data_IF_017450306775
#
_entry.id   IF_017450306775
#
_cell.length_a   1.000
_cell.length_b   1.000
_cell.length_c   1.000
_cell.angle_alpha   90.00
_cell.angle_beta   90.00
_cell.angle_gamma   90.00
#
_symmetry.space_group_name_H-M   'P 1'
#
loop_
_entity.id
_entity.type
_entity.pdbx_description
1 polymer ?
#
# COMPACT_ATOMS: atom_id res chain seq x y z
N UNK A 1 -16.83 -1.00 11.66
CA UNK A 1 -16.49 -0.17 10.53
C UNK A 1 -15.25 -0.79 10.86
N UNK A 2 -14.34 -1.51 9.95
CA UNK A 2 -12.65 -2.06 9.88
C UNK A 2 -12.13 -0.77 9.33
N UNK A 3 -11.05 -0.39 9.56
CA UNK A 3 -9.98 0.80 9.46
C UNK A 3 -8.89 0.37 8.60
N UNK A 4 -8.56 0.28 7.16
CA UNK A 4 -7.56 0.86 6.69
C UNK A 4 -7.10 1.51 6.01
N UNK A 5 -5.48 2.02 6.83
CA UNK A 5 -4.84 3.12 6.38
C UNK A 5 -3.20 2.75 5.31
N UNK A 6 -3.42 3.30 3.98
CA UNK A 6 -2.80 3.00 3.06
C UNK A 6 -1.77 4.11 3.07
N UNK A 7 -0.45 4.09 3.48
CA UNK A 7 0.63 4.54 3.83
C UNK A 7 1.67 4.46 2.46
N UNK A 8 1.90 5.64 2.20
CA UNK A 8 2.62 5.76 1.04
C UNK A 8 3.44 6.73 0.85
N UNK A 9 4.43 6.28 0.06
CA UNK A 9 4.85 7.71 -1.04
C UNK A 9 4.88 8.36 -2.57
N UNK A 10 4.57 9.65 -2.64
CA UNK A 10 4.85 9.44 -4.02
C UNK A 10 5.68 10.62 -4.33
N UNK A 11 6.71 10.31 -5.53
CA UNK A 11 7.37 11.70 -5.76
C UNK A 11 7.15 12.43 -6.95
N UNK A 12 6.20 11.90 -7.99
CA UNK A 12 5.88 12.25 -9.10
C UNK A 12 4.12 12.27 -9.48
N UNK A 13 3.55 11.75 -8.32
CA UNK A 13 2.08 11.48 -8.12
C UNK A 13 1.68 10.58 -8.92
N UNK A 14 2.24 9.53 -9.67
CA UNK A 14 1.73 8.13 -9.79
C UNK A 14 1.58 7.22 -9.05
N UNK A 15 2.36 7.05 -8.10
CA UNK A 15 2.38 6.12 -6.86
C UNK A 15 1.10 6.70 -6.09
N UNK A 16 0.50 7.99 -6.04
CA UNK A 16 -0.75 8.21 -5.45
C UNK A 16 -1.76 8.10 -6.06
N UNK A 17 -1.51 8.16 -7.36
CA UNK A 17 -2.83 7.44 -8.16
C UNK A 17 -3.00 5.78 -7.99
N UNK A 18 -2.18 5.15 -7.37
CA UNK A 18 -2.11 3.83 -7.02
C UNK A 18 -2.83 3.90 -6.13
N UNK A 19 -2.80 4.66 -4.49
CA UNK A 19 -2.95 4.72 -3.77
C UNK A 19 -4.55 4.53 -3.75
N UNK A 20 -4.85 6.08 -4.42
CA UNK A 20 -6.40 6.57 -4.72
C UNK A 20 -7.35 5.15 -5.43
N UNK A 21 -6.82 4.39 -6.48
CA UNK A 21 -7.39 3.53 -6.76
C UNK A 21 -7.47 2.18 -5.59
N UNK A 22 -6.61 1.85 -5.23
CA UNK A 22 -6.71 1.07 -3.95
C UNK A 22 -7.43 1.63 -2.94
N UNK A 23 -7.98 2.77 -2.27
CA UNK A 23 -8.85 3.23 -1.44
C UNK A 23 -10.38 3.21 -1.85
N UNK A 24 -10.43 3.43 -3.39
CA UNK A 24 -11.86 3.45 -4.09
C UNK A 24 -12.36 1.40 -3.88
N UNK A 25 -11.37 0.41 -3.90
CA UNK A 25 -11.44 -0.59 -3.79
C UNK A 25 -11.99 -1.13 -2.62
N UNK A 26 -11.43 -0.59 -1.46
CA UNK A 26 -11.28 -0.71 -0.26
C UNK A 26 -12.73 -0.10 0.40
N UNK A 27 -13.12 0.76 -0.04
CA UNK A 27 -14.45 1.45 0.47
C UNK A 27 -15.55 0.88 -0.59
N UNK A 28 -15.53 0.56 -1.41
CA UNK A 28 -16.20 -0.53 -2.56
C UNK A 28 -16.92 -1.48 -1.18
N UNK A 29 -16.51 -1.84 -0.67
CA UNK A 29 -16.48 -3.26 1.15
C UNK A 29 -17.63 -2.93 1.72
N UNK A 30 -18.31 -3.40 1.58
CA UNK A 30 -19.16 -2.73 3.00
C UNK A 30 -18.96 -2.91 4.28
N UNK A 31 -18.79 -1.93 5.46
CA UNK A 31 -18.11 -1.58 6.99
C UNK A 31 -16.94 -1.53 6.99
N UNK A 32 -16.40 -0.60 5.53
CA UNK A 32 -14.50 -0.49 5.80
C UNK A 32 -14.50 0.67 5.25
N UNK A 33 -13.29 1.37 5.72
CA UNK A 33 -12.67 2.68 5.57
C UNK A 33 -11.65 2.91 5.30
N UNK A 34 -11.15 3.03 4.25
CA UNK A 34 -9.83 3.99 3.76
C UNK A 34 -8.93 4.98 4.67
N UNK A 35 -8.07 5.20 4.94
CA UNK A 35 -7.37 6.27 4.99
C UNK A 35 -6.31 6.48 4.11
N UNK A 36 -5.98 7.76 3.38
CA UNK A 36 -4.91 7.89 2.99
C UNK A 36 -3.94 8.58 3.36
N UNK A 37 -2.52 7.84 3.77
CA UNK A 37 -1.58 8.63 4.76
C UNK A 37 -0.80 9.01 3.13
N UNK A 38 0.24 10.23 3.27
CA UNK A 38 1.34 10.37 2.58
C UNK A 38 2.51 10.54 3.93
N UNK A 39 3.19 9.35 3.99
CA UNK A 39 4.05 8.89 4.99
C UNK A 39 5.42 10.38 5.30
N UNK A 40 5.39 11.17 4.54
CA UNK A 40 6.20 12.31 4.44
C UNK A 40 5.72 13.71 5.67
N UNK A 41 4.07 13.06 6.18
CA UNK A 41 3.15 13.71 7.01
C UNK A 41 2.59 13.05 7.72
N UNK A 42 3.24 12.03 8.58
CA UNK A 42 2.88 11.01 9.01
C UNK A 42 2.90 11.73 10.86
N UNK A 43 3.39 12.82 11.29
CA UNK A 43 2.87 13.70 12.10
C UNK A 43 2.27 14.73 12.04
N UNK A 44 1.67 14.88 11.21
CA UNK A 44 0.54 15.61 10.44
C UNK A 44 -0.99 15.59 11.14
N UNK A 45 -1.88 15.97 11.30
CA UNK A 45 -3.24 15.61 11.68
C UNK A 45 -3.85 15.24 10.78
N UNK A 46 -4.56 13.98 10.71
CA UNK A 46 -5.14 13.48 9.68
C UNK A 46 -6.76 13.06 9.84
N UNK A 47 -7.56 13.65 9.18
CA UNK A 47 -9.12 12.97 8.99
C UNK A 47 -9.11 13.61 10.60
N UNK A 48 -10.09 12.95 11.99
CA UNK A 48 -10.37 12.46 13.07
C UNK A 48 -9.06 12.52 14.17
N UNK A 49 -7.77 12.36 13.64
CA UNK A 49 -6.68 11.39 14.13
C UNK A 49 -5.43 12.43 14.11
N UNK A 50 -4.91 12.53 15.41
CA UNK A 50 -3.77 14.05 15.91
C UNK A 50 -2.97 13.68 15.43
N UNK A 51 -2.69 12.36 14.37
CA UNK A 51 -1.23 12.51 13.42
C UNK A 51 -1.39 10.90 12.81
N UNK A 52 -0.93 11.22 11.32
CA UNK A 52 -0.91 10.16 11.18
C UNK A 52 -0.35 8.49 11.58
N UNK A 53 0.58 9.03 12.59
CA UNK A 53 0.95 7.34 13.76
C UNK A 53 -0.64 7.10 14.36
N UNK A 54 -1.33 7.55 14.93
CA UNK A 54 -2.58 7.50 15.45
C UNK A 54 -3.18 6.72 14.32
N UNK A 55 -3.84 7.30 13.24
CA UNK A 55 -4.58 6.99 12.57
C UNK A 55 -4.02 5.20 12.00
N UNK A 56 -2.65 4.88 12.03
CA UNK A 56 -1.79 3.85 11.79
C UNK A 56 -2.38 2.62 12.69
N UNK A 57 -1.41 3.20 13.96
CA UNK A 57 -2.35 2.34 15.21
C UNK A 57 -3.72 2.16 15.24
N UNK A 58 -4.34 3.10 15.30
CA UNK A 58 -6.09 2.58 15.14
C UNK A 58 -6.01 1.78 14.29
N UNK A 59 -5.17 1.75 12.96
CA UNK A 59 -6.01 0.65 11.73
C UNK A 59 -6.24 -0.85 12.10
N UNK A 60 -7.15 -1.56 11.26
CA UNK A 60 -7.27 -3.05 11.22
C UNK A 60 -6.16 -3.48 10.30
N UNK A 61 -5.70 -2.91 9.29
CA UNK A 61 -4.74 -3.34 8.26
C UNK A 61 -4.06 -2.06 7.34
N UNK A 62 -2.78 -2.19 7.29
CA UNK A 62 -1.99 -1.14 6.18
C UNK A 62 -1.39 -2.04 5.31
N UNK A 63 -1.32 -0.89 3.82
CA UNK A 63 -0.89 -1.39 2.77
C UNK A 63 0.33 -0.31 2.93
N UNK A 64 0.99 -0.94 2.62
CA UNK A 64 2.23 0.20 2.39
C UNK A 64 2.65 0.78 0.81
N UNK A 65 3.23 1.54 0.28
CA UNK A 65 3.09 2.24 -1.18
C UNK A 65 4.03 2.81 -1.12
N UNK A 66 5.17 2.68 -2.10
CA UNK A 66 6.07 3.26 -2.68
C UNK A 66 6.79 3.27 -4.19
N UNK A 67 6.95 4.28 -4.90
CA UNK A 67 7.36 4.18 -6.01
C UNK A 67 9.00 3.22 -5.75
N UNK A 68 9.14 2.29 -6.84
CA UNK A 68 11.03 1.52 -7.24
C UNK A 68 11.89 2.79 -7.32
N UNK A 69 12.88 2.80 -6.79
CA UNK A 69 13.52 4.32 -6.86
C UNK A 69 15.09 3.06 -6.73
N UNK A 70 15.40 3.29 -7.78
CA UNK A 70 17.24 2.30 -7.82
C UNK A 70 17.02 1.27 -7.32
N UNK A 71 16.03 0.51 -7.49
CA UNK A 71 15.52 -1.06 -7.07
C UNK A 71 15.27 -1.62 -5.63
N UNK A 72 14.29 0.07 -5.43
CA UNK A 72 14.05 -0.09 -3.79
C UNK A 72 13.22 0.71 -3.27
N UNK A 73 12.48 0.70 -2.36
CA UNK A 73 11.22 2.01 -1.60
C UNK A 73 12.33 2.90 -1.62
N UNK A 74 11.39 4.34 -1.80
CA UNK A 74 12.47 5.39 -2.05
C UNK A 74 12.29 5.90 -0.85
N UNK A 75 13.39 6.99 -0.84
CA UNK A 75 13.92 7.39 0.69
C UNK A 75 13.42 7.95 1.40
N UNK A 76 12.08 8.58 1.22
CA UNK A 76 11.08 9.17 2.17
C UNK A 76 10.24 7.84 2.89
N UNK A 77 9.68 6.88 1.92
CA UNK A 77 9.60 6.04 2.40
C UNK A 77 10.22 5.02 3.52
N UNK A 78 11.74 5.28 3.13
CA UNK A 78 12.74 4.17 4.28
C UNK A 78 12.64 5.18 5.40
N UNK A 79 13.12 6.31 5.29
CA UNK A 79 12.76 7.33 6.58
C UNK A 79 11.49 6.68 7.62
N UNK A 80 10.36 7.09 7.09
CA UNK A 80 9.35 6.03 7.70
C UNK A 80 8.92 4.84 8.48
N UNK A 81 9.65 3.89 7.44
CA UNK A 81 10.34 2.25 7.71
C UNK A 81 10.49 2.41 9.36
N UNK A 82 11.73 3.37 8.80
CA UNK A 82 12.85 3.66 10.37
C UNK A 82 12.21 3.92 11.02
N UNK A 83 11.09 4.71 11.40
CA UNK A 83 10.73 5.67 12.26
C UNK A 83 9.90 4.47 12.74
N UNK A 84 9.27 3.15 12.49
CA UNK A 84 8.70 2.15 12.84
C UNK A 84 9.02 1.59 13.89
N UNK A 85 10.25 1.50 14.53
CA UNK A 85 10.95 1.01 15.52
C UNK A 85 10.14 1.11 16.73
N UNK A 86 9.62 2.06 17.20
CA UNK A 86 8.79 2.15 18.68
C UNK A 86 7.57 1.22 18.33
N UNK A 87 6.72 0.98 17.30
CA UNK A 87 5.67 0.19 17.36
C UNK A 87 6.27 -1.42 16.94
N UNK A 88 7.37 -1.82 16.32
CA UNK A 88 7.93 -2.86 16.39
C UNK A 88 8.67 -3.33 17.86
N UNK A 89 8.76 -2.17 19.15
CA UNK A 89 9.01 -2.85 20.24
C UNK A 89 8.14 -2.67 20.84
N UNK A 90 6.91 -1.87 20.94
CA UNK A 90 5.90 -2.10 21.16
C UNK A 90 4.62 -3.11 20.85
N UNK A 91 4.85 -3.89 19.90
CA UNK A 91 4.22 -4.96 19.46
C UNK A 91 3.18 -4.44 18.97
N UNK A 92 2.79 -2.99 18.94
CA UNK A 92 1.76 -1.89 18.37
C UNK A 92 0.79 -2.55 17.10
N UNK A 93 1.27 -3.10 15.91
CA UNK A 93 1.11 -3.58 14.98
C UNK A 93 1.16 -5.14 14.76
N UNK A 94 1.62 -5.79 15.69
CA UNK A 94 1.19 -7.59 15.90
C UNK A 94 -0.05 -7.62 15.45
N UNK A 95 -0.03 -8.46 14.82
CA UNK A 95 -1.37 -9.24 13.84
C UNK A 95 -2.32 -8.63 13.53
N UNK A 96 -1.85 -7.27 12.83
CA UNK A 96 -2.48 -6.63 11.90
C UNK A 96 -2.32 -7.15 10.60
N UNK A 97 -3.41 -6.51 9.92
CA UNK A 97 -2.92 -7.42 8.19
C UNK A 97 -1.95 -6.51 7.59
N UNK A 98 -1.07 -6.50 6.88
CA UNK A 98 -0.08 -5.93 5.62
C UNK A 98 -0.45 -6.23 4.48
N UNK A 99 -0.38 -5.43 3.01
CA UNK A 99 -0.17 -5.33 1.89
C UNK A 99 0.98 -4.41 1.24
N UNK A 100 1.19 -4.64 0.53
CA UNK A 100 1.89 -3.78 -0.44
C UNK A 100 1.52 -3.53 -2.02
N UNK A 101 2.09 -1.88 -2.56
CA UNK A 101 2.31 -1.41 -3.88
C UNK A 101 3.28 -1.04 -4.38
N UNK A 102 3.72 -1.14 -5.48
CA UNK A 102 4.74 -0.26 -6.05
C UNK A 102 4.72 0.43 -7.35
N UNK A 103 5.10 1.43 -7.92
CA UNK A 103 4.91 1.76 -9.32
C UNK A 103 6.27 2.16 -9.72
N UNK A 104 6.48 2.23 -11.04
CA UNK A 104 8.00 2.18 -11.59
C UNK A 104 7.86 3.09 -12.99
N UNK A 105 8.88 3.62 -13.40
CA UNK A 105 8.52 3.99 -15.06
C UNK A 105 9.31 2.64 -15.89
N UNK A 106 9.78 1.91 -15.51
CA UNK A 106 10.72 0.93 -16.39
C UNK A 106 9.33 -0.17 -16.08
N UNK A 107 9.15 -1.10 -17.05
CA UNK A 107 8.09 -2.37 -17.33
C UNK A 107 8.65 -3.62 -16.13
N UNK A 108 9.68 -3.79 -16.38
CA UNK A 108 10.35 -4.96 -14.56
C UNK A 108 10.30 -4.22 -13.72
N UNK A 109 11.53 -2.94 -14.01
CA UNK A 109 11.80 -1.68 -12.75
C UNK A 109 12.62 -2.55 -11.42
N UNK A 110 12.68 -3.76 -11.13
CA UNK A 110 12.95 -4.44 -9.82
C UNK A 110 12.08 -4.24 -8.74
N UNK A 111 10.80 -4.04 -9.33
CA UNK A 111 9.29 -3.64 -8.68
C UNK A 111 9.45 -4.86 -7.36
N UNK A 112 9.68 -6.10 -7.82
CA UNK A 112 9.85 -7.33 -6.92
C UNK A 112 10.55 -6.87 -5.49
N UNK A 113 11.76 -6.36 -5.33
CA UNK A 113 12.48 -6.55 -4.44
C UNK A 113 11.49 -4.88 -3.60
N UNK A 114 11.64 -3.91 -3.93
CA UNK A 114 10.31 -3.41 -3.20
C UNK A 114 9.06 -3.85 -2.75
N UNK A 115 8.57 -4.71 -3.34
CA UNK A 115 7.30 -5.74 -2.36
C UNK A 115 7.76 -6.54 -1.83
N UNK A 116 9.18 -7.42 -1.97
CA UNK A 116 9.55 -8.25 -0.81
C UNK A 116 10.30 -7.55 0.40
N UNK A 117 11.07 -5.89 0.21
CA UNK A 117 10.93 -5.35 1.87
C UNK A 117 9.90 -5.28 2.41
N UNK A 118 8.36 -4.98 1.82
CA UNK A 118 7.31 -4.77 2.20
C UNK A 118 6.89 -5.70 3.64
N UNK A 119 6.89 -7.10 2.77
CA UNK A 119 6.72 -8.81 3.19
C UNK A 119 7.65 -8.38 4.22
N UNK A 120 9.05 -8.09 4.39
CA UNK A 120 10.30 -8.18 5.17
C UNK A 120 9.65 -6.97 6.55
N UNK A 121 9.08 -5.77 6.29
CA UNK A 121 8.73 -4.80 7.14
C UNK A 121 7.57 -5.45 7.56
N UNK A 122 7.05 -5.60 7.51
CA UNK A 122 5.28 -6.64 7.86
C UNK A 122 6.36 -7.83 8.92
N UNK A 123 6.82 -8.53 8.58
CA UNK A 123 7.39 -9.42 9.13
C UNK A 123 7.92 -9.39 10.75
N UNK A 124 8.86 -7.96 10.06
CA UNK A 124 9.34 -7.48 11.36
C UNK A 124 8.74 -6.59 12.15
N UNK A 125 7.23 -6.38 12.52
CA UNK A 125 6.46 -5.61 13.27
C UNK A 125 5.25 -6.40 13.42
N UNK A 126 5.41 -7.96 12.99
CA UNK A 126 4.46 -9.14 13.60
C UNK A 126 3.27 -8.70 12.81
N UNK A 127 3.26 -8.65 11.37
CA UNK A 127 1.97 -8.29 11.07
C UNK A 127 2.08 -9.66 10.13
N UNK A 128 0.47 -9.89 9.31
CA UNK A 128 -0.13 -10.97 8.48
C UNK A 128 0.02 -10.03 7.31
N UNK A 129 0.90 -10.99 6.07
CA UNK A 129 0.80 -10.44 4.89
C UNK A 129 -0.17 -10.88 3.93
N UNK A 130 -1.11 -9.78 3.26
CA UNK A 130 -2.05 -10.29 2.67
C UNK A 130 -1.54 -10.19 1.02
N UNK A 131 -1.13 -11.11 0.13
CA UNK A 131 -1.11 -11.09 -1.13
C UNK A 131 -1.94 -10.46 -1.94
N UNK A 132 -1.72 -10.14 -3.31
CA UNK A 132 -2.60 -9.65 -4.26
C UNK A 132 -3.94 -10.51 -4.36
N UNK A 133 -3.16 -11.50 -4.64
CA UNK A 133 -4.44 -12.91 -5.24
C UNK A 133 -5.32 -13.00 -6.56
N UNK A 134 -4.81 -12.07 -7.52
CA UNK A 134 -5.33 -11.51 -8.42
C UNK A 134 -4.15 -12.56 -9.92
N UNK A 135 -4.88 -13.48 -10.50
CA UNK A 135 -4.53 -13.66 -11.57
C UNK A 135 -4.03 -13.16 -13.36
N UNK A 136 -2.84 -13.23 -13.42
CA UNK A 136 -2.97 -12.25 -14.82
C UNK A 136 -3.34 -12.98 -16.11
N UNK A 137 -4.29 -11.99 -16.71
CA UNK A 137 -5.25 -12.62 -17.69
C UNK A 137 -5.19 -11.13 -18.97
N UNK A 138 -3.77 -10.87 -18.47
CA UNK A 138 -3.48 -9.94 -19.65
C UNK A 138 -3.91 -8.78 -19.93
N UNK A 139 -4.97 -8.05 -18.69
CA UNK A 139 -5.60 -7.01 -18.62
C UNK A 139 -5.76 -6.94 -17.19
N UNK A 140 -5.91 -7.68 -16.22
CA UNK A 140 -5.86 -7.88 -14.66
C UNK A 140 -4.25 -7.87 -14.09
N UNK A 141 -3.70 -7.06 -13.59
CA UNK A 141 -2.44 -7.93 -12.84
C UNK A 141 -1.18 -8.01 -14.44
N UNK A 142 -1.13 -7.48 -15.40
CA UNK A 142 -0.15 -7.25 -16.11
C UNK A 142 0.75 -6.90 -16.02
N UNK A 143 1.44 -6.38 -14.97
CA UNK A 143 2.82 -6.64 -14.75
C UNK A 143 3.02 -7.93 -13.70
N UNK A 144 2.12 -9.22 -13.31
CA UNK A 144 2.75 -10.80 -13.23
C UNK A 144 3.25 -10.77 -11.73
N UNK A 145 3.25 -9.60 -10.99
CA UNK A 145 3.54 -9.89 -9.65
C UNK A 145 2.68 -10.25 -8.68
N UNK A 146 2.97 -11.39 -7.98
CA UNK A 146 1.56 -11.93 -7.10
C UNK A 146 2.08 -11.60 -5.38
N UNK A 147 2.86 -11.58 -5.13
CA UNK A 147 3.41 -10.81 -3.99
C UNK A 147 2.91 -9.82 -3.38
N UNK A 148 2.58 -8.95 -4.11
CA UNK A 148 1.61 -7.61 -4.20
C UNK A 148 1.32 -7.29 -5.41
N UNK A 149 1.00 -5.68 -5.36
CA UNK A 149 0.54 -5.00 -6.62
C UNK A 149 1.78 -4.23 -7.02
N UNK A 150 2.32 -4.31 -8.14
CA UNK A 150 3.22 -3.96 -9.20
C UNK A 150 2.16 -2.77 -10.66
N UNK A 151 2.68 -1.78 -10.59
CA UNK A 151 2.05 -0.66 -11.39
C UNK A 151 3.28 -0.20 -12.28
N UNK A 152 2.88 0.01 -13.96
CA UNK A 152 3.71 1.13 -14.16
C UNK A 152 3.36 2.46 -14.79
N UNK A 153 4.10 3.07 -14.88
CA UNK A 153 3.98 4.67 -15.74
C UNK A 153 5.05 4.91 -16.48
N UNK A 154 4.69 5.84 -17.43
CA UNK A 154 5.45 6.68 -18.68
C UNK A 154 6.30 7.50 -17.51
N UNK A 155 7.21 8.23 -18.30
CA UNK A 155 7.64 9.59 -18.03
C UNK A 155 6.17 10.66 -18.72
N UNK A 156 5.32 10.84 -18.15
CA UNK A 156 4.20 11.47 -18.22
C UNK A 156 3.09 12.24 -17.06
N UNK A 157 2.46 12.49 -16.97
CA UNK A 157 1.70 13.25 -16.05
C UNK A 157 1.20 12.00 -15.30
N UNK A 158 0.74 12.09 -13.76
CA UNK A 158 -0.32 11.15 -13.50
C UNK A 158 -1.51 10.93 -13.63
N UNK A 159 -1.97 11.66 -14.30
CA UNK A 159 -3.43 11.60 -15.33
C UNK A 159 -3.63 10.54 -16.30
N UNK A 160 -2.21 10.97 -16.95
CA UNK A 160 -2.31 9.70 -18.37
C UNK A 160 -1.41 8.18 -17.69
N UNK A 161 -0.92 8.24 -16.74
CA UNK A 161 -0.49 6.80 -15.99
C UNK A 161 0.13 7.00 -14.69
N UNK A 162 -0.25 5.81 -14.20
CA UNK A 162 -1.10 4.66 -14.42
C UNK A 162 -2.36 4.22 -15.10
N UNK A 163 -2.38 3.21 -16.22
CA UNK A 163 -3.31 3.30 -16.64
C UNK A 163 -4.36 2.62 -16.44
N UNK A 164 -5.36 2.50 -17.07
CA UNK A 164 -6.90 2.15 -16.58
C UNK A 164 -6.65 0.76 -16.30
N UNK A 165 -5.67 -0.24 -16.78
CA UNK A 165 -5.40 -1.84 -16.62
C UNK A 165 -5.01 -2.00 -14.87
N UNK A 166 -4.08 -1.32 -15.30
CA UNK A 166 -2.94 -1.11 -13.63
C UNK A 166 -3.88 -0.37 -12.32
N UNK A 167 -4.86 0.61 -13.03
CA UNK A 167 -5.74 0.93 -11.81
C UNK A 167 -6.52 0.09 -11.56
N UNK A 168 -7.30 -0.26 -12.35
CA UNK A 168 -8.90 -1.44 -12.39
C UNK A 168 -7.92 -2.08 -11.55
N UNK A 169 -6.95 -2.82 -11.61
CA UNK A 169 -6.44 -3.97 -10.73
C UNK A 169 -5.92 -3.49 -9.18
N UNK A 170 -5.95 -2.51 -9.07
CA UNK A 170 -5.33 -1.48 -7.92
C UNK A 170 -6.30 -1.67 -7.44
N UNK A 171 -8.15 -1.07 -7.61
CA UNK A 171 -9.13 -1.46 -6.92
C UNK A 171 -9.52 -2.83 -6.74
N UNK A 172 -9.59 -3.59 -7.26
CA UNK A 172 -9.23 -4.82 -6.99
C UNK A 172 -8.18 -5.53 -6.16
N UNK A 173 -7.40 -5.39 -5.78
CA UNK A 173 -6.13 -5.48 -4.73
C UNK A 173 -7.04 -4.84 -3.50
N UNK A 174 -7.68 -3.55 -3.29
CA UNK A 174 -7.86 -2.71 -2.21
C UNK A 174 -9.28 -3.20 -1.65
N UNK A 175 -10.42 -3.56 -2.99
CA UNK A 175 -11.09 -4.78 -2.58
C UNK A 175 -10.98 -5.90 -2.06
N UNK A 176 -9.90 -6.63 -2.40
CA UNK A 176 -9.63 -7.87 -1.47
C UNK A 176 -9.05 -8.12 -0.51
N UNK A 177 -8.50 -6.86 -0.16
CA UNK A 177 -7.82 -6.40 0.99
C UNK A 177 -8.75 -6.50 2.20
N UNK A 178 -9.58 -5.76 1.81
CA UNK A 178 -10.62 -5.25 2.86
C UNK A 178 -11.45 -6.18 3.40
N UNK A 179 -11.90 -6.83 2.67
CA UNK A 179 -12.22 -8.57 2.56
C UNK A 179 -11.84 -9.30 3.53
N UNK A 180 -10.58 -9.46 3.41
CA UNK A 180 -9.18 -10.21 3.94
C UNK A 180 -9.32 -9.10 5.50
N UNK A 181 -9.24 -8.46 5.80
CA UNK A 181 -9.64 -7.83 6.76
C UNK A 181 -10.86 -7.87 7.61
N UNK A 182 -12.07 -7.63 6.88
CA UNK A 182 -13.26 -8.22 7.74
C UNK A 182 -13.36 -9.67 7.77
N UNK A 183 -12.45 -10.66 7.39
CA UNK A 183 -12.35 -11.75 7.99
C UNK A 183 -11.78 -12.28 8.59
N UNK A 184 -10.88 -11.62 8.59
CA UNK A 184 -9.86 -11.58 10.33
C UNK A 184 -10.33 -11.02 11.07
N UNK A 185 -11.39 -9.98 11.56
CA UNK A 185 -11.68 -9.43 12.63
C UNK A 185 -13.15 -10.37 12.98
N UNK A 186 -13.36 -11.11 12.79
CA UNK A 186 -14.80 -12.24 12.79
C UNK A 186 -14.05 -12.98 13.90
#
# INVERSE_FOLDING_TARGET
>A
MSSITIAYHSGYGHTKKVAEAVAVGIESVSGTKAIILDVTKVDETIGEFASGWDALDASDGIIFGSPTYMGGPSGPFKVFADATVSRWVSGAWKDKLAGGFTNSGSNYGDKGLTLYYFVTLASQLGMNWVSKGLRNDGTTNRNGFSVGLGTQSDNDSPEVTPGEADLNTSTQFGERFAIAVNRWNK
#
